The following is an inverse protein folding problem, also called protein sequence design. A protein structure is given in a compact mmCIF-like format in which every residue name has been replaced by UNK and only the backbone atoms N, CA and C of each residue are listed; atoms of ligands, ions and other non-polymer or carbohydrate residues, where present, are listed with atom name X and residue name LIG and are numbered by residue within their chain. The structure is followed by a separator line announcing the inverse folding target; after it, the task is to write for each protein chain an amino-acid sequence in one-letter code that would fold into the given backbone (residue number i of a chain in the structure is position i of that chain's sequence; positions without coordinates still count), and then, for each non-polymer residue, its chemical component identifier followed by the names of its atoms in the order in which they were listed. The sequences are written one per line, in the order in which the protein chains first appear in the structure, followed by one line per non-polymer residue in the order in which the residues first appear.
data_IF_104781327115
#
_entry.id   IF_104781327115
#
_cell.length_a   1.000
_cell.length_b   1.000
_cell.length_c   1.000
_cell.angle_alpha   90.00
_cell.angle_beta   90.00
_cell.angle_gamma   90.00
#
_symmetry.space_group_name_H-M   'P 1'
#
loop_
_entity.id
_entity.type
_entity.pdbx_description
1 polymer ?
#
# COMPACT_ATOMS: atom_id res chain seq x y z
N UNK A 1 -22.66 -32.06 -63.91
CA UNK A 1 -21.38 -32.21 -63.06
C UNK A 1 -21.44 -32.05 -61.79
N UNK A 2 -20.99 -33.13 -61.06
CA UNK A 2 -21.40 -33.38 -59.86
C UNK A 2 -19.83 -33.14 -58.65
N UNK A 3 -19.48 -32.75 -58.05
CA UNK A 3 -18.40 -32.46 -57.16
C UNK A 3 -18.82 -31.81 -55.81
N UNK A 4 -19.42 -32.65 -55.07
CA UNK A 4 -19.27 -32.40 -53.63
C UNK A 4 -17.97 -32.64 -52.98
N UNK A 5 -17.71 -31.78 -52.03
CA UNK A 5 -16.08 -32.02 -51.21
C UNK A 5 -16.50 -31.66 -49.76
N UNK A 6 -17.18 -32.49 -49.12
CA UNK A 6 -16.85 -32.81 -47.68
C UNK A 6 -16.16 -32.67 -47.00
N UNK A 7 -16.30 -31.13 -46.35
CA UNK A 7 -15.26 -30.72 -44.86
C UNK A 7 -15.97 -31.98 -43.55
N UNK A 8 -14.95 -32.77 -43.67
CA UNK A 8 -14.98 -33.04 -42.48
C UNK A 8 -14.05 -32.66 -41.41
N UNK A 9 -14.84 -32.43 -40.27
CA UNK A 9 -14.56 -32.00 -38.82
C UNK A 9 -13.98 -32.89 -38.39
N UNK A 10 -12.68 -32.61 -37.47
CA UNK A 10 -12.04 -33.51 -37.16
C UNK A 10 -13.26 -33.64 -35.76
N UNK A 11 -13.75 -34.73 -35.68
CA UNK A 11 -14.36 -34.84 -34.14
C UNK A 11 -13.29 -35.45 -33.06
N UNK A 12 -12.66 -34.92 -32.83
CA UNK A 12 -11.79 -35.48 -31.61
C UNK A 12 -11.11 -34.51 -30.88
N UNK A 13 -12.18 -33.97 -30.00
CA UNK A 13 -12.26 -33.66 -28.50
C UNK A 13 -11.47 -34.33 -27.94
N UNK A 14 -9.77 -34.60 -27.81
CA UNK A 14 -8.79 -35.15 -27.17
C UNK A 14 -9.58 -34.91 -25.77
N UNK A 15 -10.52 -35.41 -25.21
CA UNK A 15 -10.10 -35.25 -23.34
C UNK A 15 -9.08 -36.01 -22.97
N UNK A 16 -8.59 -35.36 -22.07
CA UNK A 16 -7.31 -34.83 -21.71
C UNK A 16 -7.28 -36.26 -20.06
N UNK A 17 -6.88 -37.31 -20.18
CA UNK A 17 -7.48 -38.06 -19.27
C UNK A 17 -6.98 -37.51 -17.66
N UNK A 18 -8.03 -37.46 -17.45
CA UNK A 18 -7.64 -36.79 -15.77
C UNK A 18 -6.65 -37.49 -14.90
N UNK A 19 -6.49 -38.91 -15.31
CA UNK A 19 -5.27 -39.23 -14.08
C UNK A 19 -3.45 -39.26 -14.80
N UNK A 20 -3.40 -38.40 -15.31
CA UNK A 20 -2.05 -37.78 -16.31
C UNK A 20 -1.79 -36.17 -14.96
N UNK A 21 -2.59 -35.94 -14.72
CA UNK A 21 -2.16 -35.15 -13.24
C UNK A 21 -1.55 -35.00 -12.19
N UNK A 22 -1.57 -36.60 -11.56
CA UNK A 22 -0.99 -37.23 -10.86
C UNK A 22 0.45 -37.57 -10.78
N UNK A 23 1.22 -37.60 -12.29
CA UNK A 23 2.23 -38.60 -12.35
C UNK A 23 3.37 -37.37 -12.60
N UNK A 24 3.15 -36.24 -13.31
CA UNK A 24 4.18 -34.81 -13.23
C UNK A 24 3.94 -34.55 -12.52
N UNK A 25 4.91 -33.92 -11.68
CA UNK A 25 4.70 -32.37 -10.21
C UNK A 25 4.44 -31.42 -11.65
N UNK A 26 2.93 -30.43 -11.12
CA UNK A 26 3.29 -29.25 -11.75
C UNK A 26 4.78 -28.81 -11.36
N UNK A 27 5.19 -28.78 -12.11
CA UNK A 27 6.88 -27.54 -11.87
C UNK A 27 6.24 -26.22 -11.74
N UNK A 28 5.68 -26.08 -10.59
CA UNK A 28 5.23 -24.52 -9.48
C UNK A 28 6.46 -23.46 -9.38
N UNK A 29 7.45 -23.60 -10.03
CA UNK A 29 8.67 -23.49 -10.19
C UNK A 29 8.84 -21.86 -10.51
N UNK A 30 7.82 -21.28 -10.82
CA UNK A 30 7.65 -19.52 -10.64
C UNK A 30 8.79 -19.00 -10.54
N UNK A 31 9.73 -19.17 -9.49
CA UNK A 31 10.67 -19.31 -8.92
C UNK A 31 11.72 -18.71 -9.81
N UNK A 32 12.00 -19.35 -10.68
CA UNK A 32 13.05 -19.11 -11.74
C UNK A 32 12.26 -18.32 -12.80
N UNK A 33 11.04 -17.93 -13.17
CA UNK A 33 11.21 -16.95 -14.04
C UNK A 33 10.97 -15.11 -13.32
N UNK A 34 11.23 -14.81 -12.38
CA UNK A 34 11.61 -13.95 -12.01
C UNK A 34 12.62 -13.25 -12.22
N UNK A 35 13.76 -13.79 -12.52
CA UNK A 35 15.51 -13.60 -12.91
C UNK A 35 15.17 -13.04 -14.56
N UNK A 36 14.54 -13.82 -15.03
CA UNK A 36 14.39 -13.92 -17.06
C UNK A 36 13.07 -12.72 -17.28
N UNK A 37 12.50 -11.98 -16.23
CA UNK A 37 11.86 -10.98 -16.77
C UNK A 37 12.14 -9.56 -17.26
N UNK A 38 11.79 -9.09 -17.92
CA UNK A 38 12.68 -8.10 -18.20
C UNK A 38 11.97 -6.92 -17.09
N UNK A 39 12.93 -6.21 -16.75
CA UNK A 39 12.29 -4.50 -15.66
C UNK A 39 11.35 -4.13 -16.22
N UNK A 40 10.09 -3.86 -15.62
CA UNK A 40 9.38 -2.86 -16.16
C UNK A 40 10.05 -1.46 -16.21
N UNK A 41 9.28 -0.87 -17.51
CA UNK A 41 9.88 0.74 -18.17
C UNK A 41 8.98 1.45 -16.77
N UNK A 42 9.93 2.59 -16.53
CA UNK A 42 9.71 3.60 -15.76
C UNK A 42 8.39 3.99 -16.43
N UNK A 43 6.84 4.97 -15.64
CA UNK A 43 6.31 5.68 -15.96
C UNK A 43 6.64 7.06 -16.26
N UNK A 44 6.48 7.46 -17.29
CA UNK A 44 6.26 8.71 -17.87
C UNK A 44 5.42 9.27 -16.24
N UNK A 45 5.66 10.81 -16.08
CA UNK A 45 5.45 11.86 -15.19
C UNK A 45 3.75 12.24 -15.93
N UNK A 46 3.05 11.67 -14.83
CA UNK A 46 1.50 12.01 -15.27
C UNK A 46 0.90 13.60 -14.82
N UNK A 47 0.16 14.36 -15.90
CA UNK A 47 -0.55 15.62 -15.35
C UNK A 47 -0.77 15.36 -13.42
N UNK A 48 -0.87 13.96 -13.33
CA UNK A 48 -1.76 14.15 -11.90
C UNK A 48 -0.12 13.91 -11.29
N UNK A 49 0.77 14.00 -11.18
CA UNK A 49 1.72 13.69 -10.19
C UNK A 49 3.07 13.89 -11.29
N UNK A 50 3.75 15.21 -11.20
CA UNK A 50 4.86 15.51 -12.16
C UNK A 50 5.62 15.13 -11.94
N UNK A 51 5.93 15.60 -10.67
CA UNK A 51 6.92 15.61 -9.56
C UNK A 51 7.42 14.40 -8.57
N UNK A 52 8.46 13.89 -7.81
CA UNK A 52 8.60 13.59 -6.32
C UNK A 52 7.84 13.77 -5.19
N UNK A 53 8.30 15.42 -5.10
CA UNK A 53 7.70 16.03 -4.28
C UNK A 53 5.87 15.85 -4.41
N UNK A 54 5.25 16.02 -5.55
CA UNK A 54 3.58 16.25 -5.83
C UNK A 54 3.34 14.85 -5.64
N UNK A 55 3.93 13.37 -5.98
CA UNK A 55 3.77 12.20 -5.64
C UNK A 55 3.74 11.72 -4.03
N UNK A 56 4.74 12.56 -3.59
CA UNK A 56 4.93 11.51 -2.18
C UNK A 56 3.60 12.70 -0.96
N UNK A 57 3.44 13.82 -1.41
CA UNK A 57 2.29 14.78 -1.18
C UNK A 57 1.30 13.88 -0.79
N UNK A 58 0.98 13.35 -2.44
CA UNK A 58 -0.47 12.98 -2.57
C UNK A 58 -0.93 11.74 -1.89
N UNK A 59 0.47 10.82 -1.92
CA UNK A 59 -0.05 9.44 -1.22
C UNK A 59 -0.15 9.20 0.23
N UNK A 60 -0.19 10.39 1.03
CA UNK A 60 0.50 11.32 2.35
C UNK A 60 0.77 10.23 3.59
N UNK A 61 0.68 9.76 4.17
CA UNK A 61 1.33 9.33 5.23
C UNK A 61 2.64 9.25 5.92
N UNK A 62 2.69 11.17 5.80
CA UNK A 62 4.03 12.00 6.22
C UNK A 62 5.37 10.95 4.80
N UNK A 63 5.34 10.45 4.07
CA UNK A 63 5.89 10.54 2.78
C UNK A 63 7.07 11.33 2.47
N UNK A 64 6.32 12.31 2.27
CA UNK A 64 6.74 13.70 1.92
C UNK A 64 8.56 14.25 2.56
N UNK A 65 8.61 13.48 4.52
CA UNK A 65 9.76 13.32 4.60
C UNK A 65 11.38 12.76 4.37
N UNK A 66 11.11 11.41 3.08
CA UNK A 66 11.65 11.39 2.77
C UNK A 66 12.54 11.55 1.10
N UNK A 67 11.88 12.77 0.49
CA UNK A 67 11.91 14.00 -0.90
C UNK A 67 13.36 14.01 -1.02
N UNK A 68 13.70 14.30 -0.06
CA UNK A 68 15.23 14.96 -0.22
C UNK A 68 16.48 13.73 -0.32
N UNK A 69 15.83 12.27 -0.19
CA UNK A 69 16.75 11.59 -0.54
C UNK A 69 16.84 10.87 -2.60
N UNK A 70 15.64 11.80 -2.95
CA UNK A 70 15.10 11.31 -4.28
C UNK A 70 16.24 12.30 -4.85
N UNK A 71 16.99 12.42 -5.93
CA UNK A 71 17.20 13.30 -6.62
C UNK A 71 16.47 13.53 -8.06
N UNK A 72 16.08 12.61 -8.82
CA UNK A 72 15.11 12.59 -10.06
C UNK A 72 13.91 11.99 -9.83
N UNK A 73 12.78 11.99 -10.57
CA UNK A 73 11.97 11.27 -11.22
C UNK A 73 12.26 9.65 -11.18
N UNK A 74 12.98 9.56 -12.37
CA UNK A 74 13.97 7.95 -12.35
C UNK A 74 14.43 7.29 -11.53
N UNK A 75 15.23 8.38 -10.60
CA UNK A 75 15.80 7.54 -9.48
C UNK A 75 14.84 6.94 -8.57
N UNK A 76 13.72 7.57 -8.35
CA UNK A 76 12.59 7.53 -7.36
C UNK A 76 11.53 6.29 -8.13
N UNK A 77 11.26 6.25 -9.22
CA UNK A 77 10.80 5.25 -9.59
C UNK A 77 11.72 3.91 -9.99
N UNK A 78 12.89 4.07 -10.25
CA UNK A 78 13.74 2.90 -10.36
C UNK A 78 14.45 2.05 -9.46
N UNK A 79 14.19 2.90 -7.84
CA UNK A 79 14.96 2.51 -6.63
C UNK A 79 14.51 1.13 -6.30
N UNK A 80 15.39 0.28 -6.01
CA UNK A 80 15.02 -1.19 -5.32
C UNK A 80 14.41 -1.45 -3.97
N UNK A 81 13.56 -2.12 -3.14
CA UNK A 81 14.12 -2.11 -1.74
C UNK A 81 15.00 -2.51 -0.49
N UNK A 82 15.99 -3.08 -1.53
CA UNK A 82 17.23 -2.96 -0.99
C UNK A 82 17.58 -1.56 -0.62
N UNK A 83 18.02 -0.90 -1.92
CA UNK A 83 18.18 0.46 -2.03
C UNK A 83 17.96 1.47 -1.36
N UNK A 84 16.23 1.38 -0.79
CA UNK A 84 15.35 2.21 -0.06
C UNK A 84 15.51 2.06 1.21
N UNK A 85 16.42 0.97 1.43
CA UNK A 85 16.64 0.58 3.07
C UNK A 85 17.68 1.16 3.13
N UNK A 86 19.03 1.41 2.36
CA UNK A 86 19.90 1.75 2.80
C UNK A 86 20.36 3.04 2.92
N UNK A 87 19.54 3.63 1.85
CA UNK A 87 18.82 5.44 1.74
C UNK A 87 18.82 5.99 2.96
N UNK A 88 18.60 4.61 3.80
CA UNK A 88 17.68 4.95 5.43
C UNK A 88 16.24 5.08 5.18
N UNK A 89 15.23 5.04 4.41
CA UNK A 89 14.04 5.09 4.26
C UNK A 89 13.40 4.08 5.20
N UNK A 90 12.70 4.51 6.88
CA UNK A 90 12.66 3.70 8.05
C UNK A 90 11.42 4.69 8.28
N UNK A 91 10.05 3.95 8.88
CA UNK A 91 10.07 2.41 9.06
C UNK A 91 10.03 1.38 7.47
N UNK A 92 10.37 0.40 7.91
CA UNK A 92 9.96 -0.85 6.80
C UNK A 92 8.74 -0.65 6.00
N UNK A 93 7.56 -0.26 7.32
CA UNK A 93 6.25 -0.18 6.70
C UNK A 93 6.25 1.15 5.30
N UNK A 94 6.67 2.23 5.56
CA UNK A 94 6.66 3.13 4.54
C UNK A 94 7.43 2.81 3.59
N UNK A 95 8.07 1.91 3.58
CA UNK A 95 9.00 1.28 2.20
C UNK A 95 8.33 -0.08 1.89
N UNK A 96 7.37 -0.26 1.99
CA UNK A 96 6.21 -1.41 1.44
C UNK A 96 5.11 -0.25 1.22
N UNK A 97 4.96 0.47 1.75
CA UNK A 97 3.71 1.63 1.13
C UNK A 97 4.28 1.83 -0.01
N UNK A 98 5.25 2.46 -0.25
CA UNK A 98 6.02 3.57 -1.50
C UNK A 98 6.17 2.62 -3.18
N UNK A 99 6.41 1.29 -2.26
CA UNK A 99 6.37 0.34 -3.57
C UNK A 99 5.24 -0.11 -3.82
N UNK A 100 4.16 -0.12 -3.39
CA UNK A 100 2.63 -0.62 -3.45
C UNK A 100 2.39 0.73 -4.20
N UNK A 101 2.52 1.99 -4.07
CA UNK A 101 1.95 2.92 -4.43
C UNK A 101 2.80 3.18 -5.92
N UNK A 102 4.00 2.97 -6.56
CA UNK A 102 4.79 3.03 -7.41
C UNK A 102 4.22 2.40 -8.25
N UNK A 103 4.32 0.62 -7.60
CA UNK A 103 3.19 -0.33 -8.62
C UNK A 103 1.86 0.25 -8.93
N UNK A 104 0.60 0.88 -8.17
CA UNK A 104 -0.44 1.17 -8.23
C UNK A 104 -0.30 2.23 -9.50
N UNK A 105 1.20 3.14 -9.68
CA UNK A 105 1.33 4.32 -10.49
C UNK A 105 1.06 3.92 -11.70
N UNK A 106 2.09 2.80 -11.75
CA UNK A 106 2.62 2.24 -13.06
C UNK A 106 1.33 1.44 -13.74
N UNK A 107 0.13 1.06 -12.89
CA UNK A 107 -0.69 0.71 -13.28
C UNK A 107 -2.04 1.24 -13.33
N UNK A 108 -1.27 2.69 -14.33
CA UNK A 108 -2.34 3.88 -14.27
C UNK A 108 -3.34 3.98 -13.06
N UNK A 109 -3.19 3.92 -11.91
CA UNK A 109 -3.75 4.69 -10.77
C UNK A 109 -3.26 6.00 -10.04
N UNK A 110 -4.17 6.60 -10.01
CA UNK A 110 -4.19 7.80 -9.53
C UNK A 110 -3.58 7.98 -7.83
N UNK A 111 -2.45 8.74 -7.53
CA UNK A 111 -1.82 8.43 -5.90
C UNK A 111 -2.68 9.08 -5.18
N UNK A 112 -3.17 8.31 -4.42
CA UNK A 112 -4.51 9.16 -3.48
C UNK A 112 -3.70 8.12 -2.46
N UNK A 113 -4.22 9.34 -0.84
CA UNK A 113 -4.03 8.82 0.30
C UNK A 113 -4.40 7.75 1.08
N UNK A 114 -4.51 6.22 0.91
CA UNK A 114 -5.25 5.75 1.77
C UNK A 114 -4.67 5.19 3.55
N UNK A 115 -5.94 5.77 4.28
CA UNK A 115 -5.83 6.42 5.84
C UNK A 115 -5.58 5.33 6.48
N UNK A 116 -5.16 4.92 7.88
CA UNK A 116 -4.37 3.84 8.54
C UNK A 116 -5.87 3.72 9.26
N UNK A 117 -6.33 2.81 9.47
CA UNK A 117 -7.66 2.90 10.96
C UNK A 117 -6.41 3.15 12.40
N UNK A 118 -7.37 3.89 13.03
CA UNK A 118 -6.99 4.36 14.27
C UNK A 118 -7.94 3.52 15.40
N UNK A 119 -7.58 3.88 16.03
CA UNK A 119 -8.27 2.71 17.40
C UNK A 119 -9.19 3.92 18.08
N UNK A 120 -10.67 4.38 18.12
CA UNK A 120 -11.45 5.23 18.56
C UNK A 120 -11.33 4.62 20.55
N UNK A 121 -10.99 5.83 21.47
CA UNK A 121 -11.09 5.82 22.58
C UNK A 121 -10.43 4.25 23.17
N UNK A 122 -9.48 4.18 22.82
CA UNK A 122 -8.42 3.12 23.04
C UNK A 122 -9.48 1.77 22.39
N UNK A 123 -10.18 1.48 21.48
CA UNK A 123 -10.97 0.55 21.01
C UNK A 123 -12.03 0.05 21.39
N UNK A 124 -12.98 -1.16 21.21
CA UNK A 124 -14.05 -1.54 21.63
C UNK A 124 -13.77 -2.02 23.44
N UNK A 125 -12.92 -3.02 23.24
CA UNK A 125 -12.62 -3.20 24.84
C UNK A 125 -12.04 -2.32 25.98
N UNK A 126 -11.71 -1.26 25.69
CA UNK A 126 -11.53 -0.34 26.38
C UNK A 126 -12.30 0.81 26.55
N UNK A 127 -13.10 1.28 25.47
CA UNK A 127 -13.95 2.69 25.63
C UNK A 127 -14.57 2.87 26.64
N UNK A 128 -15.29 1.95 27.02
CA UNK A 128 -16.14 2.40 28.59
C UNK A 128 -15.11 3.22 30.08
N UNK A 129 -13.92 2.08 29.60
CA UNK A 129 -12.86 2.93 30.54
C UNK A 129 -12.51 4.35 30.81
N UNK A 130 -11.42 4.13 29.12
CA UNK A 130 -11.18 5.48 28.66
C UNK A 130 -12.18 6.54 29.19
N UNK A 131 -13.21 6.50 28.57
CA UNK A 131 -14.41 7.69 28.99
C UNK A 131 -14.39 8.13 30.63
N UNK A 132 -14.54 6.84 30.84
CA UNK A 132 -15.11 7.25 32.39
C UNK A 132 -13.49 7.64 33.29
N UNK A 133 -12.51 7.55 32.80
CA UNK A 133 -11.48 7.71 33.33
C UNK A 133 -11.17 9.31 32.64
N UNK A 134 -11.21 9.46 31.37
CA UNK A 134 -11.34 10.83 31.26
C UNK A 134 -12.78 11.93 31.61
N UNK A 135 -13.94 11.60 32.55
CA UNK A 135 -14.81 12.20 32.96
C UNK A 135 -13.97 13.25 34.69
N UNK A 136 -13.33 11.56 35.22
CA UNK A 136 -13.14 11.84 36.06
C UNK A 136 -12.12 12.81 36.64
N UNK A 137 -10.87 13.30 35.37
CA UNK A 137 -9.78 13.57 35.06
C UNK A 137 -10.57 15.41 35.17
N UNK A 138 -11.56 15.38 33.90
CA UNK A 138 -12.28 16.75 33.62
C UNK A 138 -12.60 17.36 35.06
N UNK A 139 -13.23 16.32 35.84
CA UNK A 139 -14.21 16.70 37.12
C UNK A 139 -13.16 17.11 37.90
N UNK A 140 -12.22 16.70 38.17
CA UNK A 140 -10.87 16.92 39.28
C UNK A 140 -10.02 18.18 38.58
N UNK A 141 -10.35 18.63 37.35
CA UNK A 141 -9.50 19.90 36.72
C UNK A 141 -10.50 20.71 37.32
N UNK A 142 -11.90 20.94 36.71
CA UNK A 142 -13.02 21.66 37.62
C UNK A 142 -12.85 22.23 38.33
N UNK A 143 -12.72 21.45 40.19
CA UNK A 143 -12.18 21.53 41.58
C UNK A 143 -10.78 22.43 41.50
N UNK A 144 -10.27 22.30 41.02
CA UNK A 144 -8.90 22.88 40.71
C UNK A 144 -8.89 24.31 40.15
N UNK A 145 -9.37 24.53 38.89
CA UNK A 145 -10.06 25.52 38.68
C UNK A 145 -10.73 26.70 39.30
N UNK A 146 -11.57 26.08 40.50
CA UNK A 146 -12.60 26.64 40.95
C UNK A 146 -11.90 27.02 42.44
N UNK A 147 -11.02 25.90 42.89
CA UNK A 147 -9.81 26.40 44.09
C UNK A 147 -9.58 27.61 43.64
N UNK A 148 -8.54 27.25 42.76
CA UNK A 148 -7.75 28.30 41.92
C UNK A 148 -8.29 29.46 41.36
N UNK A 149 -9.98 29.80 41.37
CA UNK A 149 -9.99 30.78 41.14
C UNK A 149 -11.06 31.46 42.45
N UNK A 150 -11.08 30.58 43.30
CA UNK A 150 -11.15 31.03 44.43
C UNK A 150 -10.33 31.79 45.49
N UNK A 151 -8.72 31.69 45.16
CA UNK A 151 -7.57 31.75 46.02
C UNK A 151 -7.40 33.17 45.22
N UNK A 152 -7.10 33.18 43.95
CA UNK A 152 -7.57 34.38 43.17
C UNK A 152 -8.46 35.45 43.28
N UNK A 153 -9.42 35.18 43.98
CA UNK A 153 -10.60 36.09 44.00
C UNK A 153 -10.37 36.67 45.50
N UNK A 154 -10.19 36.12 46.26
CA UNK A 154 -9.59 36.93 47.86
C UNK A 154 -8.52 37.36 47.66
N UNK A 155 -8.33 37.99 46.70
CA UNK A 155 -7.08 39.02 47.04
C UNK A 155 -7.47 40.92 46.46
#
# INVERSE_FOLDING_TARGET
MVRGLNRLRPLLTAARPSVFNFLLPSFNHARLLHHSREARPIPAASSTAPDVNTFLTKIGRNMIQHESKFTDWDHFMGTTPQQLRDMGIEPARDRRYLIDWRERYRNGIEPTEYKRGVKVDGGERRKKMVRALRRIAERREQRKKEEAAMIMGNR
#
